data_IF_970164932202
#
_entry.id   IF_970164932202
#
_cell.length_a   1.000
_cell.length_b   1.000
_cell.length_c   1.000
_cell.angle_alpha   90.00
_cell.angle_beta   90.00
_cell.angle_gamma   90.00
#
_symmetry.space_group_name_H-M   'P 1'
#
loop_
_entity.id
_entity.type
_entity.pdbx_description
1 polymer ?
#
# COMPACT_ATOMS: atom_id res chain seq x y z
N UNK A 1 -27.48 9.03 -18.61
CA UNK A 1 -26.44 8.66 -17.51
C UNK A 1 -25.54 8.10 -18.70
N UNK A 2 -24.15 8.78 -18.86
CA UNK A 2 -23.02 8.28 -18.96
C UNK A 2 -22.56 6.95 -19.14
N UNK A 3 -22.52 6.02 -20.02
CA UNK A 3 -21.39 5.34 -20.10
C UNK A 3 -20.23 4.78 -20.34
N UNK A 4 -19.66 4.30 -18.97
CA UNK A 4 -17.94 3.98 -19.45
C UNK A 4 -17.83 2.71 -19.48
N UNK A 5 -16.77 2.15 -20.21
CA UNK A 5 -16.27 0.86 -20.60
C UNK A 5 -16.04 -0.07 -19.27
N UNK A 6 -15.10 0.44 -17.97
CA UNK A 6 -14.71 -0.35 -17.07
C UNK A 6 -14.84 0.65 -16.18
N UNK A 7 -15.74 0.08 -15.11
CA UNK A 7 -15.87 0.75 -13.52
C UNK A 7 -14.95 -0.40 -12.91
N UNK A 8 -14.17 0.43 -12.38
CA UNK A 8 -12.88 -0.13 -11.12
C UNK A 8 -13.50 0.39 -9.65
N UNK A 9 -14.27 -0.82 -9.27
CA UNK A 9 -14.82 -0.32 -7.53
C UNK A 9 -13.65 -0.82 -6.57
N UNK A 10 -13.27 0.19 -5.75
CA UNK A 10 -11.70 0.54 -4.67
C UNK A 10 -10.44 1.15 -5.54
N UNK A 11 -10.62 2.29 -4.74
CA UNK A 11 -9.34 3.19 -4.92
C UNK A 11 -8.13 3.48 -4.09
N UNK A 12 -8.30 1.45 -3.74
CA UNK A 12 -6.47 1.35 -3.45
C UNK A 12 -5.42 1.06 -4.12
N UNK A 13 -4.43 0.54 -3.68
CA UNK A 13 -3.18 0.35 -5.00
C UNK A 13 -3.31 0.05 -5.96
N UNK A 14 -4.43 -1.38 -5.81
CA UNK A 14 -4.94 -2.05 -6.53
C UNK A 14 -5.71 -1.73 -7.91
N UNK A 15 -6.48 -0.86 -7.98
CA UNK A 15 -8.01 -0.16 -8.28
C UNK A 15 -7.42 0.70 -8.61
N UNK A 16 -6.70 1.58 -8.17
CA UNK A 16 -5.62 2.78 -8.78
C UNK A 16 -4.87 2.32 -10.05
N UNK A 17 -3.79 1.48 -9.71
CA UNK A 17 -3.44 0.72 -10.84
C UNK A 17 -3.98 0.18 -11.97
N UNK A 18 -4.87 -0.46 -11.62
CA UNK A 18 -5.36 -1.10 -12.43
C UNK A 18 -6.75 -0.09 -13.42
N UNK A 19 -7.36 1.15 -12.67
CA UNK A 19 -7.27 2.31 -13.79
C UNK A 19 -6.87 3.02 -14.63
N UNK A 20 -5.41 3.30 -13.93
CA UNK A 20 -4.32 4.11 -14.62
C UNK A 20 -3.98 3.15 -16.12
N UNK A 21 -3.60 1.81 -15.63
CA UNK A 21 -3.69 0.67 -17.03
C UNK A 21 -4.87 0.60 -17.97
N UNK A 22 -5.80 0.81 -17.28
CA UNK A 22 -6.96 0.81 -18.06
C UNK A 22 -7.31 1.71 -19.22
N UNK A 23 -6.90 2.96 -18.32
CA UNK A 23 -6.93 4.13 -19.08
C UNK A 23 -5.73 4.46 -20.45
N UNK A 24 -4.61 4.00 -19.64
CA UNK A 24 -3.78 3.72 -20.76
C UNK A 24 -4.11 3.21 -22.21
N UNK A 25 -4.63 1.80 -22.20
CA UNK A 25 -4.81 1.03 -22.91
C UNK A 25 -6.29 1.98 -23.86
N UNK A 26 -6.50 3.10 -23.35
CA UNK A 26 -7.88 3.67 -24.38
C UNK A 26 -9.17 3.17 -23.63
N UNK A 27 -9.21 2.67 -22.85
CA UNK A 27 -10.86 2.58 -22.35
C UNK A 27 -11.30 3.49 -21.25
N UNK A 28 -12.64 4.02 -21.62
CA UNK A 28 -13.24 4.90 -21.06
C UNK A 28 -13.34 4.60 -19.48
N UNK A 29 -13.21 5.08 -18.16
CA UNK A 29 -12.40 4.04 -17.18
C UNK A 29 -13.27 5.43 -16.20
N UNK A 30 -13.87 4.69 -15.61
CA UNK A 30 -14.54 5.16 -14.06
C UNK A 30 -14.03 4.87 -12.68
N UNK A 31 -13.16 5.42 -11.64
CA UNK A 31 -12.29 4.56 -10.45
C UNK A 31 -13.62 5.10 -9.54
N UNK A 32 -14.00 4.29 -8.84
CA UNK A 32 -15.01 4.45 -7.62
C UNK A 32 -14.28 4.37 -6.24
N UNK A 33 -14.69 4.91 -5.29
CA UNK A 33 -13.80 5.00 -4.07
C UNK A 33 -15.00 5.06 -3.20
N UNK A 34 -15.01 4.50 -2.12
CA UNK A 34 -16.37 4.68 -1.04
C UNK A 34 -16.05 5.48 -0.28
N UNK A 35 -14.59 5.64 0.15
CA UNK A 35 -14.03 6.72 1.34
C UNK A 35 -14.07 7.64 0.37
N UNK A 36 -13.61 9.16 1.08
CA UNK A 36 -13.60 10.63 0.94
C UNK A 36 -12.41 10.70 0.17
N UNK A 37 -11.10 9.76 -0.14
CA UNK A 37 -9.85 10.14 -0.67
C UNK A 37 -9.61 8.29 -1.34
N UNK A 38 -8.48 8.85 -1.95
CA UNK A 38 -7.81 7.12 -2.74
C UNK A 38 -6.83 6.77 -2.15
N UNK A 39 -6.62 5.74 -1.75
CA UNK A 39 -5.59 5.03 -0.61
C UNK A 39 -5.79 4.99 0.84
N UNK A 40 -6.94 5.50 1.18
CA UNK A 40 -7.72 5.49 1.93
C UNK A 40 -7.71 4.03 3.37
N UNK A 41 -7.67 3.18 2.70
CA UNK A 41 -8.08 1.77 3.18
C UNK A 41 -6.90 1.16 3.40
N UNK A 42 -6.85 0.16 3.40
CA UNK A 42 -5.43 -1.40 3.79
C UNK A 42 -4.17 -0.23 2.80
N UNK A 43 -4.29 0.31 1.78
CA UNK A 43 -2.75 0.38 1.27
C UNK A 43 -2.39 1.93 1.92
N UNK A 44 -2.70 2.67 3.38
CA UNK A 44 -2.00 3.69 3.62
C UNK A 44 -1.64 3.02 5.13
N UNK A 45 -1.86 1.92 5.08
CA UNK A 45 -1.11 0.69 6.71
C UNK A 45 -0.55 -0.68 6.50
N UNK A 46 0.54 -0.17 5.90
CA UNK A 46 1.43 -1.44 5.53
C UNK A 46 2.71 -1.26 5.74
N UNK A 47 3.71 -2.01 6.23
CA UNK A 47 5.08 -2.34 6.31
C UNK A 47 6.07 -1.31 4.97
N UNK A 48 5.32 -1.08 4.07
CA UNK A 48 5.87 -0.30 3.14
C UNK A 48 7.50 -0.84 2.30
N UNK A 49 7.29 -1.89 2.66
CA UNK A 49 8.71 -3.17 2.00
C UNK A 49 8.10 -3.02 -0.11
N UNK A 50 9.12 -3.19 -0.63
CA UNK A 50 9.26 -3.37 -1.98
C UNK A 50 9.76 -5.12 -2.00
N UNK A 51 8.34 -5.91 -2.18
CA UNK A 51 9.62 -7.24 -2.22
C UNK A 51 9.81 -7.66 -3.29
N UNK A 52 10.69 -8.48 -3.15
CA UNK A 52 11.52 -9.07 -4.58
C UNK A 52 10.80 -10.71 -4.96
N UNK A 53 9.83 -10.99 -3.53
CA UNK A 53 9.15 -12.46 -4.24
C UNK A 53 9.79 -13.70 -3.37
N UNK A 54 11.26 -13.33 -3.21
CA UNK A 54 12.06 -14.39 -2.70
C UNK A 54 11.60 -15.44 -1.51
N UNK A 55 10.25 -15.21 -0.84
CA UNK A 55 9.54 -16.37 -0.17
C UNK A 55 8.20 -16.13 -0.33
N UNK A 56 7.48 -15.95 -1.68
CA UNK A 56 6.53 -16.25 -2.32
C UNK A 56 6.52 -18.03 -2.24
N UNK A 57 5.13 -18.56 -2.33
CA UNK A 57 5.48 -20.17 -2.51
C UNK A 57 5.47 -19.93 -4.49
N UNK A 58 6.09 -21.06 -4.62
CA UNK A 58 6.82 -21.06 -6.18
C UNK A 58 6.13 -21.74 -7.10
N UNK A 59 5.76 -21.02 -7.95
CA UNK A 59 4.32 -21.05 -9.05
C UNK A 59 2.90 -20.54 -8.56
N UNK A 60 2.77 -20.05 -7.96
CA UNK A 60 1.48 -19.27 -7.38
C UNK A 60 1.68 -17.90 -8.37
N UNK A 61 0.55 -17.71 -8.49
CA UNK A 61 0.05 -16.12 -9.18
C UNK A 61 0.82 -15.39 -7.74
N UNK A 62 0.72 -15.56 -6.89
CA UNK A 62 1.43 -14.30 -5.95
C UNK A 62 2.64 -14.21 -6.38
N UNK A 63 3.69 -15.23 -6.16
CA UNK A 63 4.86 -15.44 -6.78
C UNK A 63 5.29 -14.49 -8.16
N UNK A 64 4.41 -15.07 -9.66
CA UNK A 64 4.48 -14.31 -10.55
C UNK A 64 4.40 -12.88 -10.40
N UNK A 65 3.57 -12.43 -9.88
CA UNK A 65 2.68 -11.07 -10.04
C UNK A 65 3.91 -10.07 -8.76
N UNK A 66 3.95 -10.92 -7.59
CA UNK A 66 5.20 -9.83 -6.85
C UNK A 66 6.40 -9.68 -8.33
N UNK A 67 6.85 -10.86 -8.20
CA UNK A 67 8.18 -11.01 -9.19
C UNK A 67 8.15 -9.67 -10.20
N UNK A 68 6.90 -9.63 -11.46
CA UNK A 68 6.94 -8.54 -12.18
C UNK A 68 6.35 -7.17 -11.83
N UNK A 69 5.76 -7.29 -10.44
CA UNK A 69 5.49 -6.03 -10.38
C UNK A 69 6.62 -5.33 -9.77
N UNK A 70 7.14 -5.85 -8.74
CA UNK A 70 8.81 -5.23 -8.53
C UNK A 70 9.48 -4.90 -9.58
N UNK A 71 9.45 -5.51 -10.33
CA UNK A 71 10.18 -4.83 -12.12
C UNK A 71 9.11 -3.61 -12.33
N UNK A 72 8.55 -3.55 -13.00
CA UNK A 72 7.38 -2.36 -13.01
C UNK A 72 7.39 -1.17 -12.43
N UNK A 73 7.63 -1.24 -10.79
CA UNK A 73 7.34 -0.40 -9.62
C UNK A 73 8.79 0.15 -10.04
N UNK A 74 9.84 -0.38 -9.66
CA UNK A 74 11.25 0.01 -9.33
C UNK A 74 11.12 0.99 -10.92
N UNK A 75 11.28 0.86 -11.85
CA UNK A 75 10.97 1.72 -13.63
C UNK A 75 10.12 2.76 -12.85
N UNK A 76 8.68 2.76 -12.50
CA UNK A 76 7.81 3.38 -12.53
C UNK A 76 7.98 4.42 -11.68
N UNK A 77 8.13 4.38 -10.35
CA UNK A 77 8.65 5.31 -8.95
C UNK A 77 9.55 6.18 -9.24
N UNK A 78 11.04 6.26 -10.29
CA UNK A 78 11.37 7.24 -10.13
C UNK A 78 10.73 8.62 -10.67
N UNK A 79 9.95 8.23 -11.69
CA UNK A 79 9.24 9.13 -12.79
C UNK A 79 8.02 9.78 -12.53
N UNK A 80 7.07 9.05 -11.37
CA UNK A 80 6.09 9.50 -10.67
C UNK A 80 6.64 10.54 -9.40
N UNK A 81 8.02 10.55 -8.93
CA UNK A 81 8.19 10.56 -7.69
C UNK A 81 7.85 9.85 -6.85
N UNK A 82 7.77 8.95 -6.36
CA UNK A 82 7.82 7.81 -4.88
C UNK A 82 8.81 7.49 -4.65
N UNK A 83 9.10 7.79 -3.52
CA UNK A 83 10.43 7.36 -2.90
C UNK A 83 10.69 6.05 -2.71
N UNK A 84 11.57 5.26 -3.03
CA UNK A 84 11.93 4.13 -3.04
C UNK A 84 13.69 4.33 -2.03
N UNK A 85 14.45 3.56 -1.12
CA UNK A 85 15.55 3.21 -0.46
C UNK A 85 15.91 2.07 -0.24
N UNK A 86 17.26 1.93 -1.28
CA UNK A 86 17.91 0.76 -1.59
C UNK A 86 18.34 0.13 -0.05
N UNK A 87 17.50 -0.29 0.81
CA UNK A 87 18.10 -1.02 1.78
C UNK A 87 18.76 -2.04 2.31
N UNK A 88 17.90 -2.80 0.86
CA UNK A 88 17.99 -4.35 1.14
C UNK A 88 17.23 -5.16 2.35
N UNK A 89 17.09 -6.37 2.98
CA UNK A 89 17.17 -7.22 4.21
C UNK A 89 17.52 -8.16 4.52
N UNK A 90 17.30 -8.68 5.39
CA UNK A 90 18.19 -9.63 6.78
C UNK A 90 17.33 -10.28 7.08
N UNK A 91 17.12 -11.58 6.76
CA UNK A 91 16.78 -12.70 7.27
C UNK A 91 17.91 -13.11 8.80
N UNK A 92 17.40 -13.08 10.20
CA UNK A 92 18.03 -13.50 11.37
C UNK A 92 16.97 -14.36 12.09
N UNK A 93 18.31 -15.42 11.81
CA UNK A 93 17.66 -16.87 12.59
C UNK A 93 18.90 -16.67 14.20
N UNK A 94 17.46 -17.01 15.22
CA UNK A 94 18.05 -17.04 16.69
C UNK A 94 18.14 -18.10 17.06
N UNK A 95 18.28 -19.52 16.63
CA UNK A 95 18.33 -20.48 17.36
C UNK A 95 19.40 -21.71 15.87
N UNK A 96 19.41 -22.89 16.58
CA UNK A 96 20.18 -23.43 15.09
C UNK A 96 18.91 -24.35 14.34
N UNK A 97 17.55 -24.30 15.05
CA UNK A 97 16.75 -24.87 13.33
C UNK A 97 16.11 -23.70 12.74
N UNK A 98 16.32 -22.54 12.72
CA UNK A 98 16.31 -21.62 12.23
C UNK A 98 17.32 -21.41 11.35
N UNK A 99 18.67 -21.58 11.48
CA UNK A 99 19.57 -21.40 11.09
C UNK A 99 19.62 -22.57 9.81
N UNK A 100 19.37 -24.02 10.24
CA UNK A 100 19.00 -24.74 9.56
C UNK A 100 18.26 -24.96 8.39
N UNK A 101 17.46 -23.83 8.24
CA UNK A 101 16.31 -23.55 7.81
C UNK A 101 16.71 -22.65 6.42
N UNK A 102 17.70 -21.84 6.60
CA UNK A 102 18.38 -20.93 5.76
C UNK A 102 18.20 -21.81 4.08
N UNK A 103 19.18 -22.32 4.13
CA UNK A 103 19.34 -22.92 2.97
C UNK A 103 18.20 -23.41 1.45
N UNK A 104 17.07 -23.88 2.22
CA UNK A 104 15.85 -24.30 1.98
C UNK A 104 15.22 -22.98 1.54
N UNK A 105 15.18 -21.89 1.88
CA UNK A 105 14.68 -20.72 1.84
C UNK A 105 15.91 -19.89 0.71
N UNK A 106 16.78 -19.93 0.39
CA UNK A 106 17.69 -19.60 -0.64
C UNK A 106 17.26 -20.93 -1.99
N UNK A 107 17.22 -22.00 -1.75
CA UNK A 107 16.32 -22.90 -2.51
C UNK A 107 15.08 -22.30 -3.15
N UNK A 108 14.24 -21.95 -2.61
CA UNK A 108 12.91 -21.07 -2.32
C UNK A 108 13.29 -19.56 -3.27
N UNK A 109 14.04 -19.02 -2.82
CA UNK A 109 14.06 -17.44 -3.28
C UNK A 109 14.83 -17.91 -4.58
N UNK A 110 15.61 -19.07 -5.38
CA UNK A 110 15.60 -19.63 -6.63
C UNK A 110 14.75 -20.22 -7.50
N UNK A 111 13.75 -20.96 -6.91
CA UNK A 111 12.72 -21.38 -7.53
C UNK A 111 11.93 -20.12 -8.06
N UNK A 112 12.05 -18.97 -7.03
CA UNK A 112 11.21 -17.52 -7.38
C UNK A 112 11.96 -16.83 -8.45
N UNK A 113 12.65 -17.23 -9.71
CA UNK A 113 13.79 -16.54 -10.15
C UNK A 113 14.11 -15.68 -9.44
N UNK A 114 14.67 -15.49 -8.29
CA UNK A 114 15.65 -14.76 -7.65
C UNK A 114 16.66 -15.65 -7.01
N UNK A 115 17.73 -15.63 -7.49
CA UNK A 115 18.75 -16.84 -7.06
C UNK A 115 19.62 -15.63 -6.13
N UNK A 116 19.36 -14.27 -5.86
CA UNK A 116 20.89 -13.55 -5.51
C UNK A 116 20.91 -13.35 -4.04
N UNK A 117 20.11 -14.24 -2.97
CA UNK A 117 20.32 -14.53 -1.33
C UNK A 117 21.49 -14.67 -1.19
N UNK A 118 22.32 -14.44 -0.14
CA UNK A 118 23.08 -15.20 0.77
C UNK A 118 23.30 -15.46 1.86
N UNK A 119 23.41 -16.65 2.14
CA UNK A 119 23.14 -17.19 3.54
C UNK A 119 24.62 -16.67 4.21
N UNK A 120 24.51 -16.37 5.76
CA UNK A 120 25.79 -16.12 6.37
C UNK A 120 25.64 -16.14 7.71
N UNK A 121 26.69 -16.47 8.19
CA UNK A 121 27.01 -16.92 9.61
C UNK A 121 26.81 -15.19 10.58
N UNK A 122 26.29 -15.88 12.29
CA UNK A 122 25.85 -14.92 12.84
C UNK A 122 27.16 -13.49 13.38
N UNK A 123 28.22 -14.06 12.99
CA UNK A 123 29.45 -12.80 13.15
C UNK A 123 28.87 -11.85 11.81
N UNK A 124 29.02 -12.23 10.78
CA UNK A 124 28.70 -11.50 9.62
C UNK A 124 27.01 -10.58 9.85
N UNK A 125 26.13 -11.14 10.38
CA UNK A 125 24.55 -10.51 10.60
C UNK A 125 25.07 -9.14 11.90
N UNK A 126 26.06 -9.60 12.48
CA UNK A 126 26.29 -8.39 13.71
C UNK A 126 27.42 -7.44 12.89
N UNK A 127 28.00 -8.00 12.36
CA UNK A 127 28.87 -6.77 11.42
C UNK A 127 27.88 -5.60 10.71
N UNK A 128 26.83 -6.37 9.86
CA UNK A 128 26.06 -5.76 9.06
C UNK A 128 24.84 -5.27 10.07
N UNK A 129 24.41 -5.39 10.82
CA UNK A 129 23.34 -4.87 11.97
C UNK A 129 23.98 -4.52 13.28
N UNK A 130 25.26 -3.79 13.76
CA UNK A 130 25.73 -3.56 14.55
C UNK A 130 24.87 -3.84 16.13
N UNK A 131 23.67 -3.62 15.98
CA UNK A 131 22.15 -2.52 16.74
C UNK A 131 21.59 -3.95 17.21
N UNK A 132 21.45 -5.62 16.23
CA UNK A 132 20.60 -6.65 16.26
C UNK A 132 20.92 -7.00 17.85
N UNK A 133 19.99 -7.50 18.11
CA UNK A 133 19.75 -8.36 19.66
C UNK A 133 20.57 -9.80 19.91
N UNK A 134 21.14 -9.56 21.13
CA UNK A 134 21.91 -10.95 21.51
C UNK A 134 21.56 -11.99 20.57
N UNK A 135 22.33 -13.68 20.34
CA UNK A 135 22.02 -14.76 20.35
C UNK A 135 21.75 -14.79 18.85
N UNK A 136 22.18 -14.25 17.65
CA UNK A 136 21.89 -14.55 16.79
C UNK A 136 22.97 -15.60 16.25
N UNK A 137 22.50 -16.52 15.19
CA UNK A 137 23.21 -17.67 15.11
C UNK A 137 23.51 -17.45 13.58
N UNK A 138 22.74 -17.29 12.55
CA UNK A 138 23.01 -16.85 11.17
C UNK A 138 21.95 -15.95 10.45
N UNK A 139 21.76 -15.70 9.14
CA UNK A 139 21.11 -14.93 8.35
C UNK A 139 21.00 -15.45 6.87
N UNK A 140 20.34 -14.48 6.45
CA UNK A 140 20.24 -14.50 5.12
C UNK A 140 20.25 -12.93 4.43
N UNK A 141 20.78 -12.56 3.16
CA UNK A 141 20.48 -10.91 2.63
C UNK A 141 19.77 -11.50 2.03
N UNK A 142 19.23 -10.63 1.19
CA UNK A 142 17.85 -10.27 0.32
C UNK A 142 18.39 -8.96 -0.36
N UNK A 143 19.42 -8.52 -0.80
CA UNK A 143 19.71 -7.47 -1.41
C UNK A 143 18.67 -6.71 -1.89
N UNK A 144 18.32 -6.94 -2.45
CA UNK A 144 17.12 -6.28 -3.81
C UNK A 144 15.83 -5.81 -2.97
N UNK A 145 15.42 -6.46 -1.28
CA UNK A 145 14.08 -5.85 -0.69
C UNK A 145 14.00 -4.67 -0.24
N UNK A 146 13.72 -3.72 -0.79
CA UNK A 146 13.71 -2.47 -0.51
C UNK A 146 12.21 -2.03 0.37
N UNK A 147 12.20 -0.36 0.92
CA UNK A 147 11.16 0.11 0.96
C UNK A 147 10.91 0.83 0.06
N UNK A 148 9.90 1.06 0.06
CA UNK A 148 9.07 2.23 -0.48
C UNK A 148 8.05 3.34 0.07
N UNK A 149 7.57 4.23 -0.78
CA UNK A 149 6.80 5.11 -0.17
C UNK A 149 5.31 4.79 0.04
N UNK A 150 4.21 3.96 0.62
CA UNK A 150 3.18 3.59 0.23
C UNK A 150 1.71 4.56 0.29
N UNK A 151 2.50 5.81 0.63
CA UNK A 151 1.30 7.05 0.17
C UNK A 151 1.34 7.32 -0.98
N UNK A 152 2.18 7.89 -1.68
CA UNK A 152 2.42 8.45 -2.73
C UNK A 152 2.44 7.27 -3.87
N UNK A 153 2.29 6.11 -3.62
CA UNK A 153 2.07 5.34 -4.82
C UNK A 153 0.80 4.91 -5.32
N UNK A 154 -0.43 4.77 -4.36
CA UNK A 154 -1.86 4.64 -5.22
C UNK A 154 -2.29 6.27 -5.89
N UNK A 155 -1.51 7.05 -4.74
CA UNK A 155 -1.82 8.76 -5.30
C UNK A 155 -1.50 8.84 -7.10
N UNK A 156 -0.45 8.06 -7.65
CA UNK A 156 0.70 8.57 -8.26
C UNK A 156 -0.63 7.53 -9.56
N UNK A 157 -0.37 6.73 -9.21
CA UNK A 157 -1.30 5.72 -10.08
C UNK A 157 -2.99 6.39 -10.44
N UNK A 158 -3.82 6.94 -9.44
CA UNK A 158 -4.81 7.52 -9.12
C UNK A 158 -4.85 8.81 -10.21
N UNK A 159 -3.48 9.34 -9.68
CA UNK A 159 -3.34 11.60 -10.56
C UNK A 159 -3.13 10.34 -12.20
N UNK A 160 -1.96 9.91 -12.30
CA UNK A 160 -1.94 9.44 -13.91
C UNK A 160 -3.57 9.25 -14.59
N UNK A 161 -3.87 8.21 -14.08
CA UNK A 161 -5.15 8.15 -14.71
C UNK A 161 -6.17 9.09 -14.71
N UNK A 162 -6.39 9.93 -13.61
CA UNK A 162 -7.41 11.33 -13.84
C UNK A 162 -6.59 12.29 -15.16
N UNK A 163 -5.20 12.09 -15.04
CA UNK A 163 -4.60 13.32 -16.07
C UNK A 163 -4.87 12.54 -17.05
N UNK A 164 -5.34 11.57 -17.11
CA UNK A 164 -5.34 11.01 -18.86
C UNK A 164 -6.79 10.75 -19.45
N UNK A 165 -7.78 11.28 -18.33
CA UNK A 165 -9.06 11.23 -18.41
C UNK A 165 -10.37 9.76 -17.90
N UNK A 166 -9.60 9.33 -16.96
CA UNK A 166 -10.52 8.53 -16.02
C UNK A 166 -11.37 9.57 -15.02
N UNK A 167 -12.33 9.25 -14.78
CA UNK A 167 -13.40 9.53 -13.82
C UNK A 167 -13.21 9.37 -12.59
N UNK A 168 -12.88 10.23 -11.37
CA UNK A 168 -12.68 9.44 -10.23
C UNK A 168 -14.00 9.98 -9.49
N UNK A 169 -14.78 9.13 -8.62
CA UNK A 169 -15.56 9.39 -8.16
C UNK A 169 -15.15 8.76 -6.51
N UNK A 170 -15.13 9.68 -5.19
CA UNK A 170 -15.35 9.02 -3.74
C UNK A 170 -16.14 9.63 -3.60
N UNK A 171 -16.79 9.23 -2.22
CA UNK A 171 -17.41 9.26 -1.23
C UNK A 171 -18.87 7.90 -2.24
N UNK A 172 -18.23 7.12 -3.25
CA UNK A 172 -19.05 6.19 -3.91
C UNK A 172 -19.05 4.85 -3.23
N UNK A 173 -19.82 4.81 -2.66
CA UNK A 173 -19.56 2.84 -1.50
C UNK A 173 -21.08 2.27 -2.22
N UNK A 174 -20.29 1.40 -3.71
CA UNK A 174 -21.41 0.33 -3.68
C UNK A 174 -22.06 0.01 -2.95
N UNK A 175 -23.42 0.25 -3.32
CA UNK A 175 -24.47 -0.34 -2.20
C UNK A 175 -25.11 -1.64 -3.13
N UNK A 176 -25.47 -1.17 -4.69
CA UNK A 176 -26.61 -1.91 -5.52
C UNK A 176 -25.54 -2.36 -6.71
N UNK A 177 -26.38 -3.38 -7.45
CA UNK A 177 -25.53 -4.15 -8.90
C UNK A 177 -26.69 -4.51 -9.55
N UNK A 178 -26.97 -3.95 -10.12
CA UNK A 178 -27.81 -4.59 -11.46
C UNK A 178 -27.05 -4.88 -12.64
N UNK A 179 -27.41 -6.08 -12.99
CA UNK A 179 -26.50 -6.59 -13.89
C UNK A 179 -27.50 -6.85 -15.25
N UNK A 180 -27.66 -6.10 -16.33
CA UNK A 180 -28.50 -6.35 -16.99
C UNK A 180 -27.39 -7.28 -18.65
N UNK A 181 -28.09 -6.42 -19.87
CA UNK A 181 -27.89 -7.14 -21.15
C UNK A 181 -26.52 -6.63 -22.09
N UNK A 182 -26.25 -5.52 -21.98
CA UNK A 182 -25.22 -5.15 -22.26
C UNK A 182 -24.43 -4.44 -21.24
N UNK A 183 -24.56 -4.03 -19.96
CA UNK A 183 -24.31 -2.64 -19.35
C UNK A 183 -24.57 -3.28 -17.60
N UNK A 184 -23.75 -2.90 -16.72
CA UNK A 184 -23.87 -3.23 -15.25
C UNK A 184 -24.22 -1.92 -14.95
N UNK A 185 -25.63 -1.69 -13.69
CA UNK A 185 -25.73 -0.29 -13.20
C UNK A 185 -25.21 -0.55 -11.65
N UNK A 186 -24.38 0.59 -11.30
CA UNK A 186 -23.52 0.57 -9.66
C UNK A 186 -24.27 1.47 -9.27
N UNK A 187 -25.03 1.26 -8.07
CA UNK A 187 -25.65 2.22 -7.25
C UNK A 187 -24.61 2.44 -6.10
N UNK A 188 -24.44 3.87 -5.64
CA UNK A 188 -24.43 4.10 -4.59
C UNK A 188 -24.80 4.02 -3.20
N UNK A 189 -24.63 3.93 -1.91
CA UNK A 189 -25.52 4.44 -0.88
C UNK A 189 -26.60 5.25 -0.95
N UNK A 190 -25.91 6.74 -1.68
CA UNK A 190 -26.17 8.12 -1.54
C UNK A 190 -27.35 7.90 -2.59
N UNK A 191 -27.25 6.78 -3.43
CA UNK A 191 -28.79 7.29 -4.60
C UNK A 191 -28.03 7.68 -6.11
N UNK A 192 -26.62 8.13 -5.60
CA UNK A 192 -25.95 8.07 -7.28
C UNK A 192 -26.03 7.00 -8.01
N UNK A 193 -26.18 6.84 -9.08
CA UNK A 193 -25.80 5.87 -10.19
C UNK A 193 -24.99 5.68 -11.26
N UNK A 194 -23.91 4.90 -11.32
CA UNK A 194 -22.95 4.65 -12.91
C UNK A 194 -23.02 3.40 -13.52
N UNK A 195 -23.58 3.42 -14.95
CA UNK A 195 -23.70 2.63 -15.69
C UNK A 195 -22.13 2.38 -16.28
N UNK A 196 -21.62 1.29 -16.35
CA UNK A 196 -20.30 0.53 -17.05
C UNK A 196 -21.18 -0.78 -17.94
N UNK A 197 -20.08 -1.08 -19.13
CA UNK A 197 -19.84 -2.31 -19.53
C UNK A 197 -19.25 -3.28 -19.00
N UNK A 198 -18.09 -2.93 -18.34
CA UNK A 198 -17.53 -4.06 -17.60
C UNK A 198 -17.90 -3.36 -15.87
N UNK A 199 -17.31 -4.81 -15.24
CA UNK A 199 -17.16 -3.91 -14.25
C UNK A 199 -15.33 -4.91 -13.40
N UNK A 200 -14.60 -4.07 -12.60
CA UNK A 200 -13.28 -4.65 -12.13
C UNK A 200 -13.68 -4.48 -10.56
N UNK A 201 -13.35 -5.74 -9.90
CA UNK A 201 -14.16 -5.72 -8.23
C UNK A 201 -12.27 -5.70 -7.63
N UNK A 202 -11.97 -4.28 -7.20
CA UNK A 202 -10.75 -4.34 -6.43
C UNK A 202 -11.14 -3.87 -4.91
N UNK A 203 -12.07 -3.94 -4.35
CA UNK A 203 -12.68 -3.33 -3.07
C UNK A 203 -11.91 -4.01 -1.97
N UNK A 204 -10.66 -4.34 -2.58
CA UNK A 204 -9.84 -4.95 -0.76
C UNK A 204 -10.88 -5.65 0.00
N UNK A 205 -10.66 -5.30 1.21
CA UNK A 205 -11.87 -6.14 2.34
C UNK A 205 -13.29 -6.11 1.89
N UNK A 206 -13.52 -5.72 1.07
CA UNK A 206 -15.29 -5.59 0.56
C UNK A 206 -15.40 -6.47 -0.82
N UNK A 207 -13.85 -6.99 -1.37
CA UNK A 207 -14.28 -7.59 -2.51
C UNK A 207 -15.28 -8.61 -2.37
N UNK A 208 -15.00 -9.68 -1.43
CA UNK A 208 -15.84 -10.93 -1.07
C UNK A 208 -17.58 -10.09 -1.23
N UNK A 209 -17.66 -9.20 -0.57
CA UNK A 209 -19.14 -8.84 -0.49
C UNK A 209 -19.57 -8.30 -2.42
N UNK A 210 -18.73 -7.82 -2.97
CA UNK A 210 -18.94 -6.88 -4.42
C UNK A 210 -19.02 -7.96 -4.52
N UNK A 211 -17.71 -9.45 -4.62
CA UNK A 211 -18.63 -10.53 -6.22
C UNK A 211 -19.32 -11.75 -5.55
N UNK A 212 -20.17 -11.74 -4.14
CA UNK A 212 -21.44 -12.24 -3.95
C UNK A 212 -22.93 -11.03 -4.47
N UNK A 213 -22.72 -9.92 -4.45
CA UNK A 213 -23.55 -8.99 -5.12
C UNK A 213 -23.08 -9.12 -7.19
N UNK A 214 -22.41 -9.36 -7.08
CA UNK A 214 -21.77 -9.73 -9.04
C UNK A 214 -22.72 -11.18 -9.30
N UNK A 215 -23.53 -11.78 -8.31
CA UNK A 215 -23.69 -12.84 -8.21
C UNK A 215 -22.90 -14.39 -8.61
N UNK A 216 -21.81 -13.67 -8.01
CA UNK A 216 -20.49 -15.10 -7.18
C UNK A 216 -20.39 -15.25 -6.00
N UNK A 217 -19.85 -16.64 -5.70
CA UNK A 217 -19.02 -16.86 -4.45
C UNK A 217 -17.88 -18.01 -4.77
N UNK A 218 -17.24 -18.04 -3.74
CA UNK A 218 -15.60 -18.58 -3.93
C UNK A 218 -14.74 -18.39 -3.29
N UNK A 219 -15.06 -17.34 -2.36
CA UNK A 219 -14.25 -16.55 -1.31
C UNK A 219 -14.85 -16.21 -0.16
N UNK A 220 -14.35 -15.78 0.86
CA UNK A 220 -14.83 -15.09 2.28
C UNK A 220 -13.37 -14.35 2.58
N UNK A 221 -13.24 -13.01 2.66
CA UNK A 221 -12.60 -12.20 3.59
C UNK A 221 -12.77 -12.11 5.13
N UNK A 222 -11.51 -12.66 5.40
CA UNK A 222 -11.52 -12.69 6.59
C UNK A 222 -10.42 -11.52 6.96
N UNK A 223 -10.55 -10.38 7.89
CA UNK A 223 -9.17 -9.79 8.18
C UNK A 223 -7.87 -10.05 9.01
N UNK A 224 -6.54 -9.95 8.21
CA UNK A 224 -5.93 -10.26 9.54
C UNK A 224 -5.26 -8.94 9.85
N UNK A 225 -5.69 -8.49 11.11
CA UNK A 225 -4.89 -6.81 11.44
C UNK A 225 -3.12 -7.50 11.81
N UNK A 226 -2.81 -6.53 11.48
CA UNK A 226 -1.00 -5.98 11.79
C UNK A 226 -1.35 -4.70 12.44
N UNK A 227 -0.59 -5.00 13.72
CA UNK A 227 -0.64 -3.59 14.52
C UNK A 227 1.15 -3.13 14.30
N UNK A 228 1.28 -1.58 13.95
CA UNK A 228 2.47 -1.76 14.22
C UNK A 228 2.80 -0.30 14.82
N UNK A 229 4.02 -0.38 15.49
CA UNK A 229 4.13 0.88 16.52
C UNK A 229 5.64 1.86 15.40
N UNK A 230 5.85 2.78 15.39
CA UNK A 230 6.75 4.18 14.36
C UNK A 230 7.49 4.81 15.75
N UNK A 231 8.71 4.98 15.27
CA UNK A 231 9.69 4.98 16.23
C UNK A 231 9.79 6.34 15.49
N UNK A 232 10.57 7.10 16.07
CA UNK A 232 10.90 8.42 15.66
C UNK A 232 12.13 8.37 15.04
N UNK A 233 12.17 9.49 13.90
CA UNK A 233 13.69 9.29 12.98
C UNK A 233 14.79 9.19 13.69
N UNK A 234 15.31 9.83 15.17
CA UNK A 234 16.28 9.54 15.91
C UNK A 234 16.41 7.92 15.86
N UNK A 235 15.63 7.36 16.24
CA UNK A 235 16.35 5.28 15.77
C UNK A 235 16.49 4.97 14.85
N UNK A 236 16.48 5.94 13.57
CA UNK A 236 17.22 5.42 12.44
C UNK A 236 18.48 5.16 11.99
N UNK A 237 19.39 5.16 12.92
CA UNK A 237 21.23 5.19 12.70
C UNK A 237 20.91 3.08 13.14
N UNK A 238 20.09 3.15 14.12
CA UNK A 238 19.89 2.12 14.44
C UNK A 238 19.61 0.76 13.87
N UNK A 239 19.23 0.87 12.52
CA UNK A 239 19.05 0.19 11.50
C UNK A 239 19.65 0.20 10.05
N UNK A 240 20.32 -0.61 9.32
CA UNK A 240 20.75 -0.19 8.20
C UNK A 240 19.78 -1.05 7.10
N UNK A 241 19.41 -1.92 7.62
CA UNK A 241 18.03 -2.78 6.64
C UNK A 241 17.28 -3.47 6.95
N UNK A 242 16.14 -3.70 6.55
CA UNK A 242 14.62 -4.32 6.77
C UNK A 242 15.36 -5.82 7.12
N UNK A 243 15.18 -5.98 9.01
CA UNK A 243 15.18 -7.07 9.32
C UNK A 243 14.10 -8.41 9.45
N UNK A 244 14.19 -9.15 8.71
CA UNK A 244 13.11 -10.06 8.46
C UNK A 244 12.99 -11.66 9.78
N UNK A 245 12.33 -11.66 9.98
CA UNK A 245 12.37 -12.85 11.06
C UNK A 245 12.34 -14.35 10.06
N UNK A 246 12.52 -15.70 10.13
CA UNK A 246 13.01 -16.82 9.81
C UNK A 246 11.18 -17.03 9.89
N UNK A 247 10.49 -17.41 8.61
CA UNK A 247 9.43 -17.92 8.46
C UNK A 247 8.89 -19.07 9.19
N UNK A 248 7.89 -19.26 10.13
CA UNK A 248 7.63 -20.05 11.01
C UNK A 248 6.03 -21.01 9.94
N UNK A 249 5.96 -22.31 10.58
CA UNK A 249 4.58 -22.74 9.78
C UNK A 249 3.42 -22.01 10.26
N UNK A 250 3.43 -20.99 10.65
CA UNK A 250 2.29 -20.28 11.34
C UNK A 250 2.35 -18.81 10.97
N UNK A 251 3.74 -18.16 11.02
CA UNK A 251 3.18 -16.72 10.67
C UNK A 251 4.85 -16.63 9.97
N UNK A 252 4.75 -15.22 9.36
CA UNK A 252 5.94 -14.16 8.87
C UNK A 252 6.56 -13.89 9.94
N UNK A 253 6.26 -13.68 10.85
CA UNK A 253 6.87 -13.11 12.23
C UNK A 253 6.95 -11.32 12.24
N UNK A 254 7.60 -10.74 13.29
CA UNK A 254 8.01 -9.81 13.57
C UNK A 254 8.94 -8.92 12.93
N UNK A 255 8.77 -7.90 12.43
CA UNK A 255 10.26 -7.22 11.67
C UNK A 255 10.48 -6.06 12.26
N UNK A 256 11.97 -5.32 12.04
CA UNK A 256 12.21 -4.44 11.99
C UNK A 256 12.56 -3.49 10.72
N UNK A 257 11.48 -2.62 10.27
CA UNK A 257 11.77 -2.24 8.87
C UNK A 257 12.24 -0.30 9.00
N UNK A 258 13.12 0.01 8.52
CA UNK A 258 13.21 1.74 8.19
C UNK A 258 12.17 1.86 7.38
N UNK A 259 11.41 3.34 7.35
CA UNK A 259 11.24 3.66 6.19
C UNK A 259 11.36 4.67 5.99
N UNK A 260 10.89 5.51 4.35
CA UNK A 260 11.76 6.19 3.32
C UNK A 260 11.83 7.40 3.86
N UNK A 261 10.58 7.39 5.20
CA UNK A 261 10.49 8.68 6.21
C UNK A 261 11.31 8.87 6.71
N UNK A 262 12.69 8.30 7.06
CA UNK A 262 13.44 8.27 8.54
C UNK A 262 13.13 7.84 9.41
N UNK A 263 11.76 7.21 9.68
CA UNK A 263 11.46 6.26 10.85
C UNK A 263 11.76 5.18 10.98
N UNK A 264 11.49 4.38 12.11
CA UNK A 264 12.11 2.97 12.17
C UNK A 264 10.19 2.43 12.45
N UNK A 265 9.93 0.99 12.00
CA UNK A 265 8.67 0.68 12.41
C UNK A 265 8.76 -0.64 13.17
N UNK A 266 8.20 -1.55 14.03
CA UNK A 266 8.37 -2.57 14.86
C UNK A 266 7.07 -3.21 14.26
N UNK A 267 6.69 -4.24 14.13
CA UNK A 267 5.49 -4.85 13.36
C UNK A 267 5.60 -5.73 12.48
N UNK A 268 4.50 -6.44 11.27
CA UNK A 268 2.91 -6.64 12.37
C UNK A 268 2.59 -7.34 13.01
N UNK A 269 1.68 -7.83 14.42
CA UNK A 269 0.87 -8.61 14.24
C UNK A 269 0.26 -9.26 13.35
N UNK A 270 -0.42 -10.29 13.72
CA UNK A 270 -1.07 -11.44 12.91
C UNK A 270 -1.80 -11.79 13.33
N UNK A 271 -3.31 -11.17 13.79
CA UNK A 271 -4.44 -11.57 14.20
C UNK A 271 -5.64 -11.91 13.42
N UNK A 272 -6.30 -13.11 13.33
CA UNK A 272 -7.47 -13.13 12.31
C UNK A 272 -8.54 -12.74 13.22
N UNK A 273 -9.33 -11.35 12.37
CA UNK A 273 -10.13 -10.70 13.35
C UNK A 273 -11.67 -11.04 12.41
N UNK A 274 -12.88 -10.62 12.88
CA UNK A 274 -14.10 -10.46 11.81
C UNK A 274 -14.33 -9.11 11.73
N UNK A 275 -14.20 -7.67 12.50
CA UNK A 275 -14.30 -6.85 11.75
C UNK A 275 -14.12 -5.87 10.79
N UNK A 276 -14.03 -6.15 9.69
CA UNK A 276 -13.66 -5.11 8.45
C UNK A 276 -13.45 -3.97 8.87
N UNK A 277 -13.79 -3.40 10.26
CA UNK A 277 -13.79 -1.51 10.50
C UNK A 277 -12.66 -1.57 11.94
N UNK A 278 -12.30 -2.84 12.21
CA UNK A 278 -11.50 -2.43 13.50
C UNK A 278 -10.00 -2.43 13.14
N UNK A 279 -9.91 -1.23 12.76
CA UNK A 279 -8.42 -0.75 12.97
C UNK A 279 -7.37 -0.20 13.59
N UNK A 280 -8.41 -0.20 14.96
CA UNK A 280 -7.52 0.12 16.23
C UNK A 280 -6.68 -0.59 16.57
N UNK A 281 -5.50 -0.03 17.16
CA UNK A 281 -4.37 -1.32 17.82
C UNK A 281 -4.86 -1.16 19.17
N UNK A 282 -3.97 -2.38 19.93
CA UNK A 282 -4.85 -2.94 21.40
C UNK A 282 -3.46 -3.15 22.34
N UNK A 283 -3.67 -2.93 23.81
CA UNK A 283 -2.55 -2.88 24.48
C UNK A 283 -1.92 -4.39 23.78
N UNK A 284 -2.45 -5.37 24.03
CA UNK A 284 -2.08 -6.49 24.11
C UNK A 284 -1.21 -7.01 22.59
N UNK A 285 -1.49 -6.38 21.75
CA UNK A 285 -0.87 -6.30 20.34
C UNK A 285 0.59 -5.51 20.18
N UNK A 286 0.69 -4.55 21.09
CA UNK A 286 1.57 -3.48 21.04
C UNK A 286 2.39 -3.83 22.21
N UNK A 287 1.77 -4.62 23.42
CA UNK A 287 2.80 -5.59 24.12
C UNK A 287 3.79 -6.44 23.98
N UNK A 288 2.73 -7.22 22.94
CA UNK A 288 3.58 -8.23 22.34
C UNK A 288 4.85 -7.51 21.17
N UNK A 289 4.49 -6.96 20.61
CA UNK A 289 5.46 -6.15 19.41
C UNK A 289 6.61 -5.42 20.51
N UNK A 290 6.65 -4.67 21.65
CA UNK A 290 7.40 -4.53 22.65
C UNK A 290 8.75 -5.62 22.95
N UNK A 291 7.82 -6.88 23.40
CA UNK A 291 8.16 -7.98 23.66
C UNK A 291 9.47 -8.47 22.66
N UNK A 292 8.61 -8.64 21.58
CA UNK A 292 9.34 -9.33 19.94
C UNK A 292 10.57 -8.12 19.81
N UNK A 293 10.52 -7.02 19.49
CA UNK A 293 11.54 -6.05 19.79
C UNK A 293 12.41 -5.68 20.59
N UNK A 294 12.52 -5.77 21.95
CA UNK A 294 13.61 -6.54 22.84
C UNK A 294 14.49 -7.42 22.62
N UNK A 295 14.10 -8.65 21.69
CA UNK A 295 14.72 -9.33 21.09
C UNK A 295 15.82 -8.99 19.56
N UNK A 296 15.04 -8.23 18.90
CA UNK A 296 15.70 -7.85 17.82
C UNK A 296 16.37 -6.69 17.85
N UNK A 297 15.90 -5.72 18.71
CA UNK A 297 16.71 -4.51 18.66
C UNK A 297 16.23 -3.72 19.71
N UNK A 298 16.90 -4.44 20.99
CA UNK A 298 17.01 -3.94 22.16
C UNK A 298 16.82 -2.56 22.36
N UNK A 299 17.67 -1.40 21.90
CA UNK A 299 18.01 0.03 21.96
C UNK A 299 17.06 0.18 20.86
N UNK A 300 16.20 -0.10 19.68
CA UNK A 300 15.15 0.72 19.50
C UNK A 300 13.96 0.86 20.62
N UNK A 301 13.83 0.01 21.80
CA UNK A 301 12.72 0.42 23.02
C UNK A 301 13.41 1.45 23.50
N UNK A 302 14.54 2.34 23.15
CA UNK A 302 14.75 3.49 24.40
C UNK A 302 14.46 4.83 23.71
N UNK A 303 13.90 4.14 22.18
CA UNK A 303 13.78 5.63 21.57
C UNK A 303 12.09 6.09 21.29
N UNK A 304 11.72 7.45 21.21
CA UNK A 304 10.51 7.68 21.16
C UNK A 304 9.61 6.89 19.84
N UNK A 305 8.33 6.75 20.39
CA UNK A 305 7.37 6.27 19.94
C UNK A 305 6.55 7.77 19.06
N UNK A 306 6.52 7.61 17.78
CA UNK A 306 5.68 8.34 17.10
C UNK A 306 4.88 8.46 16.69
N UNK A 307 3.99 7.38 16.20
CA UNK A 307 2.75 6.26 16.13
C UNK A 307 2.75 5.42 16.06
N UNK A 308 1.67 5.18 16.51
CA UNK A 308 0.97 3.69 16.61
C UNK A 308 -0.05 3.48 15.71
N UNK A 309 -0.22 2.23 14.90
CA UNK A 309 -1.31 1.73 14.21
C UNK A 309 -1.43 0.46 13.52
N UNK A 310 -2.76 0.16 12.78
CA UNK A 310 -3.10 -1.03 12.11
C UNK A 310 -3.86 -1.23 10.91
N UNK A 311 -3.02 -2.10 10.15
CA UNK A 311 -3.74 -2.42 9.37
C UNK A 311 -4.33 -3.97 8.87
N UNK A 312 -5.50 -3.45 7.93
CA UNK A 312 -6.40 -5.01 8.28
C UNK A 312 -5.77 -5.58 6.51
N UNK A 313 -5.43 -6.81 6.39
CA UNK A 313 -4.62 -7.74 5.31
C UNK A 313 -5.94 -8.25 5.14
N UNK A 314 -6.80 -8.54 3.74
CA UNK A 314 -7.78 -8.79 2.82
C UNK A 314 -7.58 -10.20 3.04
N UNK A 315 -7.27 -11.62 3.80
CA UNK A 315 -7.00 -12.47 3.83
C UNK A 315 -8.14 -13.68 3.69
N UNK A 316 -7.98 -14.83 2.92
CA UNK A 316 -9.02 -15.47 2.62
C UNK A 316 -8.68 -17.18 3.29
N UNK A 317 -9.53 -17.89 2.95
CA UNK A 317 -9.50 -19.02 3.09
C UNK A 317 -8.31 -19.61 2.17
N UNK A 318 -7.81 -19.19 1.41
CA UNK A 318 -6.92 -19.69 -0.09
C UNK A 318 -5.50 -19.04 0.31
N UNK A 319 -4.45 -19.93 -0.03
CA UNK A 319 -3.37 -19.67 0.03
C UNK A 319 -2.75 -18.48 -0.95
N UNK A 320 -3.03 -18.15 -2.09
CA UNK A 320 -2.90 -17.24 -3.19
C UNK A 320 -4.05 -16.28 -3.72
N UNK A 321 -4.10 -15.65 -4.64
CA UNK A 321 -4.47 -14.64 -5.28
C UNK A 321 -5.68 -15.08 -4.90
N UNK A 322 -6.97 -14.63 -5.25
CA UNK A 322 -8.31 -14.96 -6.15
C UNK A 322 -8.46 -13.99 -7.52
N UNK A 323 -8.17 -14.24 -8.11
CA UNK A 323 -8.13 -13.84 -9.64
C UNK A 323 -9.05 -14.23 -10.48
N UNK A 324 -10.22 -13.83 -11.12
CA UNK A 324 -11.37 -14.72 -11.89
C UNK A 324 -11.91 -13.04 -12.93
N UNK A 325 -12.32 -13.88 -14.49
CA UNK A 325 -12.88 -13.62 -15.11
C UNK A 325 -14.12 -14.19 -15.38
N UNK A 326 -15.36 -13.63 -15.39
CA UNK A 326 -16.51 -14.05 -15.58
C UNK A 326 -17.29 -13.05 -16.45
N UNK A 327 -17.42 -13.54 -17.76
CA UNK A 327 -17.66 -13.44 -19.17
C UNK A 327 -19.22 -12.94 -19.29
N UNK A 328 -20.01 -13.95 -18.61
CA UNK A 328 -21.79 -14.00 -18.62
C UNK A 328 -21.98 -12.95 -17.88
N UNK A 329 -21.19 -11.83 -16.97
CA UNK A 329 -21.71 -10.96 -16.04
C UNK A 329 -20.88 -9.91 -16.24
N UNK A 330 -19.30 -9.64 -17.47
CA UNK A 330 -18.66 -8.77 -17.85
C UNK A 330 -17.83 -8.41 -16.56
N UNK A 331 -17.08 -9.34 -15.72
CA UNK A 331 -16.70 -9.06 -14.55
C UNK A 331 -15.85 -9.61 -14.16
N UNK A 332 -14.57 -9.13 -13.92
CA UNK A 332 -13.13 -9.48 -12.80
C UNK A 332 -13.08 -9.54 -11.59
N UNK A 333 -12.44 -9.78 -11.00
CA UNK A 333 -12.10 -9.56 -9.59
C UNK A 333 -10.48 -10.45 -9.57
N UNK A 334 -10.24 -8.76 -8.69
CA UNK A 334 -8.82 -8.64 -7.78
C UNK A 334 -9.26 -9.15 -6.70
N UNK A 335 -9.34 -10.45 -6.00
CA UNK A 335 -9.40 -10.43 -4.61
C UNK A 335 -7.94 -11.29 -3.48
N UNK A 336 -8.77 -11.37 -2.48
CA UNK A 336 -7.95 -11.97 -1.70
C UNK A 336 -6.22 -11.58 -1.81
N UNK A 337 -5.97 -10.51 -1.91
CA UNK A 337 -4.71 -10.10 -2.70
C UNK A 337 -4.33 -9.45 -0.44
N UNK A 338 -3.41 -10.00 -0.09
CA UNK A 338 -3.06 -9.89 1.58
C UNK A 338 -1.93 -9.11 2.19
N UNK A 339 -0.49 -9.16 1.50
CA UNK A 339 0.41 -8.31 2.03
C UNK A 339 0.74 -7.95 0.69
N UNK A 340 1.13 -8.68 -0.43
CA UNK A 340 1.87 -7.80 -1.33
C UNK A 340 1.87 -7.01 -2.05
N UNK A 341 0.17 -6.62 -2.38
CA UNK A 341 -0.42 -5.70 -3.18
C UNK A 341 -0.04 -4.27 -3.57
N UNK A 342 1.15 -3.92 -2.80
CA UNK A 342 1.55 -2.57 -3.01
C UNK A 342 3.04 -2.69 -4.26
N UNK A 343 3.72 -4.50 -3.96
CA UNK A 343 4.63 -4.71 -5.09
C UNK A 343 3.86 -5.26 -6.36
N UNK A 344 2.97 -6.08 -6.44
CA UNK A 344 1.92 -6.73 -7.45
C UNK A 344 1.51 -5.77 -7.87
N UNK A 345 0.86 -4.42 -7.53
CA UNK A 345 -0.06 -3.72 -7.87
C UNK A 345 0.07 -3.69 -9.68
N UNK A 346 1.26 -3.20 -9.82
CA UNK A 346 1.62 -2.91 -11.61
C UNK A 346 1.17 -4.02 -12.36
N UNK A 347 1.53 -5.38 -12.11
CA UNK A 347 1.61 -6.57 -12.84
C UNK A 347 -0.16 -7.07 -12.33
N UNK A 348 -0.73 -6.84 -11.20
CA UNK A 348 -2.20 -6.77 -11.44
C UNK A 348 -2.76 -5.93 -12.21
N UNK A 349 -2.23 -4.61 -12.57
CA UNK A 349 -2.68 -3.90 -13.30
C UNK A 349 -2.90 -5.02 -14.97
N UNK A 350 -1.53 -5.48 -15.16
CA UNK A 350 -1.52 -6.09 -16.64
C UNK A 350 -2.78 -7.22 -16.50
N UNK A 351 -2.82 -7.73 -15.27
CA UNK A 351 -3.60 -8.97 -15.54
C UNK A 351 -5.04 -8.75 -15.84
N UNK A 352 -5.35 -7.18 -14.87
CA UNK A 352 -7.07 -7.12 -14.71
C UNK A 352 -7.44 -6.62 -16.47
N UNK A 353 -6.23 -6.17 -17.40
CA UNK A 353 -6.46 -5.85 -18.90
C UNK A 353 -6.45 -7.55 -19.33
N UNK A 354 -5.95 -8.55 -19.11
CA UNK A 354 -6.13 -9.78 -19.65
C UNK A 354 -7.40 -10.14 -19.35
N UNK A 355 -7.58 -10.65 -18.14
CA UNK A 355 -9.02 -10.87 -18.07
C UNK A 355 -9.97 -10.27 -18.15
N UNK A 356 -10.42 -9.15 -18.67
CA UNK A 356 -11.15 -7.81 -19.14
C UNK A 356 -11.31 -8.39 -20.71
N UNK A 357 -10.23 -8.71 -21.27
CA UNK A 357 -10.13 -9.48 -22.51
C UNK A 357 -10.37 -10.71 -22.58
N UNK A 358 -10.35 -11.79 -21.86
CA UNK A 358 -11.08 -12.85 -21.94
C UNK A 358 -12.41 -13.29 -21.29
N UNK A 359 -12.98 -11.74 -20.31
CA UNK A 359 -14.14 -11.38 -20.26
C UNK A 359 -14.84 -10.99 -21.39
N UNK A 360 -14.42 -11.02 -22.43
CA UNK A 360 -15.14 -10.34 -23.88
C UNK A 360 -14.99 -8.60 -24.53
N UNK A 361 -14.22 -8.26 -23.41
CA UNK A 361 -13.61 -6.41 -23.35
C UNK A 361 -12.64 -5.89 -24.92
N UNK A 362 -13.43 -5.50 -26.06
CA UNK A 362 -12.92 -5.47 -27.16
C UNK A 362 -11.64 -4.61 -27.07
N UNK A 363 -10.39 -4.93 -27.33
CA UNK A 363 -9.15 -3.64 -27.37
C UNK A 363 -9.75 -2.43 -28.02
N UNK A 364 -9.18 -1.60 -27.18
CA UNK A 364 -9.07 0.00 -27.74
C UNK A 364 -7.94 0.69 -27.96
N UNK A 365 -7.66 1.81 -28.54
CA UNK A 365 -6.83 2.34 -29.36
C UNK A 365 -6.27 3.11 -27.98
N UNK A 366 -4.84 2.46 -27.98
CA UNK A 366 -3.71 2.89 -26.61
C UNK A 366 -3.70 4.54 -26.51
N UNK A 367 -3.51 5.18 -25.51
CA UNK A 367 -3.72 6.64 -25.29
C UNK A 367 -2.45 7.22 -26.18
N UNK A 368 -2.69 7.75 -27.29
CA UNK A 368 -0.91 8.15 -27.85
C UNK A 368 0.17 9.09 -27.17
N UNK A 369 -0.93 10.19 -26.63
CA UNK A 369 0.08 11.16 -25.56
C UNK A 369 -0.10 10.88 -24.04
N UNK A 370 0.33 9.38 -23.33
CA UNK A 370 0.58 9.51 -21.95
C UNK A 370 1.21 10.38 -21.38
N UNK A 371 0.67 11.07 -20.36
CA UNK A 371 1.38 11.71 -19.07
C UNK A 371 1.10 11.16 -17.61
N UNK A 372 2.81 10.96 -17.43
CA UNK A 372 2.94 10.94 -16.20
C UNK A 372 3.35 12.05 -15.77
N UNK A 373 2.28 11.96 -14.52
CA UNK A 373 2.73 13.59 -13.48
C UNK A 373 3.51 13.01 -11.72
N UNK A 374 4.40 13.78 -11.90
CA UNK A 374 5.71 13.50 -11.32
C UNK A 374 4.88 14.39 -9.47
N UNK A 375 4.86 13.46 -8.89
CA UNK A 375 4.25 13.70 -7.25
C UNK A 375 5.35 14.92 -6.40
N UNK A 376 5.24 15.58 -5.74
CA UNK A 376 6.70 15.72 -4.78
C UNK A 376 7.26 14.35 -4.19
N UNK A 377 8.25 14.31 -3.81
CA UNK A 377 8.94 13.33 -2.95
C UNK A 377 8.82 12.92 -1.73
N UNK A 378 8.74 12.92 -1.08
CA UNK A 378 8.23 12.78 0.60
C UNK A 378 9.10 12.38 1.32
N UNK A 379 10.08 11.53 1.03
CA UNK A 379 11.12 10.86 1.57
C UNK A 379 12.43 11.23 1.92
N UNK A 380 13.06 10.82 3.39
CA UNK A 380 13.73 11.79 3.56
C UNK A 380 15.28 12.01 3.05
N UNK A 381 15.44 10.36 2.14
CA UNK A 381 17.04 10.55 1.08
C UNK A 381 16.76 11.60 0.03
N UNK A 382 15.77 11.88 -0.11
CA UNK A 382 15.57 12.94 -1.09
C UNK A 382 14.99 14.74 -0.19
N UNK A 383 16.48 14.98 -0.15
CA UNK A 383 16.36 16.76 0.11
C UNK A 383 15.40 17.60 -0.64
N UNK A 384 14.29 17.84 0.52
CA UNK A 384 13.52 18.58 0.04
C UNK A 384 14.31 20.19 -0.12
N UNK A 385 14.31 20.79 -1.23
CA UNK A 385 14.25 21.75 -1.57
C UNK A 385 13.19 22.21 -0.45
N UNK A 386 13.69 23.52 0.67
CA UNK A 386 13.07 24.44 1.44
C UNK A 386 13.14 25.43 0.02
N UNK A 387 11.76 25.45 -0.77
CA UNK A 387 11.31 26.45 -1.35
C UNK A 387 11.74 27.49 -0.79
N UNK A 388 12.77 28.49 -1.56
CA UNK A 388 13.66 29.46 -0.98
C UNK A 388 12.00 30.31 -1.26
N UNK A 389 11.74 30.97 0.41
CA UNK A 389 10.62 31.81 0.53
C UNK A 389 9.17 31.06 1.19
N UNK A 390 8.99 29.79 1.39
CA UNK A 390 7.66 29.30 1.78
C UNK A 390 8.19 28.57 3.09
N UNK A 391 7.12 29.99 3.70
CA UNK A 391 6.51 29.76 5.35
C UNK A 391 6.31 27.97 5.54
N UNK A 392 7.00 27.76 6.44
CA UNK A 392 6.96 26.39 7.16
C UNK A 392 5.50 26.71 8.05
N UNK A 393 5.32 25.44 7.66
CA UNK A 393 3.87 25.18 8.89
C UNK A 393 4.24 24.12 9.42
N UNK A 394 4.37 22.77 9.13
CA UNK A 394 4.95 21.49 9.90
C UNK A 394 5.81 22.25 10.45
N UNK A 395 6.60 21.83 11.65
CA UNK A 395 8.28 22.25 11.81
C UNK A 395 8.64 20.76 11.96
N UNK A 396 7.94 19.94 12.65
CA UNK A 396 8.59 18.47 12.65
C UNK A 396 8.85 17.82 10.90
N UNK A 397 7.96 17.96 10.19
CA UNK A 397 8.42 17.65 8.98
C UNK A 397 8.69 18.47 7.65
N UNK A 398 8.78 19.38 8.46
CA UNK A 398 9.15 20.97 7.70
C UNK A 398 8.30 21.24 6.18
N UNK A 399 7.08 20.94 6.72
CA UNK A 399 6.56 21.14 5.61
C UNK A 399 5.69 22.48 5.19
N UNK A 400 5.70 22.98 3.79
CA UNK A 400 5.67 24.55 3.56
C UNK A 400 4.18 24.81 3.66
N UNK A 401 3.51 26.05 3.38
CA UNK A 401 2.66 26.60 3.24
C UNK A 401 2.00 26.20 1.76
N UNK A 402 3.07 26.15 0.97
CA UNK A 402 2.52 25.67 -0.48
C UNK A 402 2.73 24.48 -0.92
N UNK A 403 3.16 23.62 -0.07
CA UNK A 403 2.81 21.96 -0.35
C UNK A 403 1.58 21.59 0.25
N UNK A 404 0.91 22.37 1.04
CA UNK A 404 -0.52 22.24 2.01
C UNK A 404 -1.37 22.42 0.97
N UNK A 405 -1.15 23.90 0.43
CA UNK A 405 -2.01 24.34 -0.81
C UNK A 405 -2.22 23.51 -1.93
N UNK A 406 -0.95 22.87 -2.52
CA UNK A 406 -0.68 22.63 -3.61
C UNK A 406 -1.73 20.82 -3.18
N UNK A 407 -1.85 20.50 -2.45
CA UNK A 407 -2.06 19.10 -1.75
C UNK A 407 -3.63 18.61 -2.27
N UNK A 408 -4.05 20.21 -2.02
CA UNK A 408 -5.80 20.29 -1.98
C UNK A 408 -6.06 20.79 -3.37
N UNK A 409 -5.13 21.46 -3.96
CA UNK A 409 -5.37 21.48 -5.67
C UNK A 409 -5.06 20.69 -6.85
N UNK A 410 -4.79 19.90 -6.18
CA UNK A 410 -3.87 18.76 -6.96
C UNK A 410 -5.14 18.01 -8.09
N UNK A 411 -4.84 17.56 -9.51
CA UNK A 411 -5.76 16.71 -9.96
C UNK A 411 -6.16 15.34 -9.27
N UNK A 412 -5.93 15.01 -8.20
CA UNK A 412 -6.44 14.03 -7.16
C UNK A 412 -6.26 14.71 -5.92
N UNK A 413 -7.23 15.63 -5.45
CA UNK A 413 -6.98 16.52 -4.37
C UNK A 413 -7.32 15.68 -3.23
N UNK A 414 -6.43 16.20 -1.96
CA UNK A 414 -6.61 16.09 -0.36
C UNK A 414 -7.95 16.32 -0.15
N UNK A 415 -8.71 15.70 0.86
CA UNK A 415 -10.63 15.43 0.75
C UNK A 415 -10.57 16.20 2.45
N UNK A 416 -9.45 15.31 3.02
CA UNK A 416 -9.22 15.45 4.71
C UNK A 416 -7.74 15.46 5.09
N UNK A 417 -7.71 15.78 5.92
CA UNK A 417 -6.48 16.19 6.71
C UNK A 417 -5.82 15.10 6.61
N UNK A 418 -6.03 13.27 6.99
CA UNK A 418 -5.08 12.74 6.26
C UNK A 418 -4.54 12.46 5.19
N UNK A 419 -5.27 12.90 4.02
CA UNK A 419 -5.49 13.19 2.50
C UNK A 419 -4.27 14.07 2.35
N UNK A 420 -4.06 15.00 3.22
CA UNK A 420 -3.21 16.23 3.48
C UNK A 420 -1.66 15.16 4.09
N UNK A 421 -2.02 14.45 4.90
CA UNK A 421 -0.91 14.23 5.77
C UNK A 421 -0.12 13.24 4.97
N UNK A 422 -0.83 12.50 4.12
CA UNK A 422 -0.14 10.98 2.96
C UNK A 422 -0.11 11.70 1.81
N UNK A 423 -0.06 13.29 1.48
CA UNK A 423 0.87 14.24 -0.03
C UNK A 423 1.85 15.19 0.58
N UNK A 424 1.67 15.16 1.70
CA UNK A 424 3.05 16.46 2.52
C UNK A 424 3.87 15.72 3.42
N UNK A 425 3.37 15.02 4.43
CA UNK A 425 3.79 14.56 5.90
C UNK A 425 3.49 15.64 6.75
N UNK A 426 2.99 16.59 6.40
CA UNK A 426 2.24 17.43 7.62
C UNK A 426 1.48 16.48 8.60
N UNK A 427 1.12 16.86 9.56
CA UNK A 427 0.44 16.19 10.62
C UNK A 427 1.07 14.49 11.05
N UNK A 428 2.22 14.32 10.14
CA UNK A 428 2.96 13.19 10.88
C UNK A 428 4.26 12.73 11.37
N UNK A 429 4.56 14.60 11.90
CA UNK A 429 5.61 13.81 12.68
C UNK A 429 5.14 13.94 14.17
N UNK A 430 6.61 14.00 15.20
CA UNK A 430 6.67 13.53 16.19
C UNK A 430 5.23 14.47 17.36
N UNK A 431 4.94 15.18 16.89
CA UNK A 431 4.08 16.08 17.69
C UNK A 431 2.61 15.65 17.10
N UNK A 432 2.14 14.55 15.64
CA UNK A 432 1.06 13.89 15.52
C UNK A 432 -0.16 15.27 15.01
N UNK A 433 0.36 16.65 14.66
CA UNK A 433 0.01 17.69 14.31
C UNK A 433 -0.78 18.27 15.35
N UNK A 434 -0.24 18.21 16.50
CA UNK A 434 -0.79 19.11 18.33
C UNK A 434 -0.42 20.60 17.45
N UNK A 435 0.94 20.92 17.16
CA UNK A 435 1.30 22.35 16.71
C UNK A 435 1.20 22.86 15.45
N UNK A 436 0.73 22.13 14.66
CA UNK A 436 0.29 22.77 13.07
C UNK A 436 -1.24 22.24 12.60
N UNK A 437 -2.30 21.84 13.09
CA UNK A 437 -3.48 20.89 12.20
C UNK A 437 -4.41 21.90 12.31
N UNK A 438 -4.64 23.32 13.18
CA UNK A 438 -5.13 24.71 13.09
C UNK A 438 -4.57 25.43 12.08
N UNK A 439 -3.17 25.49 11.44
CA UNK A 439 -2.77 26.07 10.05
C UNK A 439 -2.87 25.58 8.90
N UNK A 440 -2.64 24.12 8.96
CA UNK A 440 -3.73 23.00 8.30
C UNK A 440 -4.49 23.66 7.67
N UNK A 441 -5.40 22.95 8.46
CA UNK A 441 -7.16 22.75 8.50
C UNK A 441 -7.37 24.55 7.69
N UNK A 442 -6.56 25.46 7.97
CA UNK A 442 -7.42 26.95 7.75
C UNK A 442 -6.89 27.02 6.22
N UNK A 443 -5.29 26.10 5.95
CA UNK A 443 -5.15 26.54 4.68
C UNK A 443 -5.49 25.76 3.60
N UNK A 444 -6.50 24.34 3.98
CA UNK A 444 -6.95 23.64 3.29
C UNK A 444 -8.17 23.68 3.56
N UNK A 445 -8.60 24.62 4.06
CA UNK A 445 -10.29 25.12 3.66
C UNK A 445 -9.85 26.24 2.65
N UNK A 446 -9.06 27.37 2.72
CA UNK A 446 -8.87 28.61 1.64
C UNK A 446 -8.50 27.71 0.18
N UNK A 447 -7.66 26.83 0.62
CA UNK A 447 -7.26 26.26 -0.76
C UNK A 447 -8.18 25.53 -1.57
N UNK A 448 -9.31 24.85 -0.79
CA UNK A 448 -10.30 23.88 -1.52
C UNK A 448 -11.24 24.72 -1.53
N UNK A 449 -11.59 25.58 -0.97
CA UNK A 449 -13.17 26.37 -0.98
C UNK A 449 -14.03 25.84 -0.21
N UNK A 450 -13.43 24.69 0.77
CA UNK A 450 -14.79 23.74 1.54
C UNK A 450 -14.29 24.75 2.82
N UNK A 451 -15.48 24.50 3.61
CA UNK A 451 -15.73 24.97 5.41
C UNK A 451 -14.53 24.49 5.96
N UNK A 452 -14.21 25.09 6.92
CA UNK A 452 -13.16 24.79 8.05
C UNK A 452 -13.51 23.89 8.51
N UNK A 453 -14.77 24.17 9.17
CA UNK A 453 -15.37 22.64 9.87
C UNK A 453 -15.43 21.03 9.40
N UNK A 454 -15.37 20.81 7.69
CA UNK A 454 -15.15 20.16 7.12
C UNK A 454 -13.96 19.51 7.28
N UNK A 455 -12.63 20.25 7.44
CA UNK A 455 -11.61 19.67 7.52
C UNK A 455 -11.39 19.43 9.42
N UNK A 456 -12.09 20.15 9.86
CA UNK A 456 -11.92 19.85 11.54
C UNK A 456 -12.02 18.24 11.96
N UNK A 457 -13.32 17.73 10.80
CA UNK A 457 -14.56 16.25 11.50
C UNK A 457 -15.13 16.41 12.29
N UNK A 458 -15.78 18.08 12.49
CA UNK A 458 -17.20 18.55 13.14
C UNK A 458 -17.91 17.80 11.76
N UNK A 459 -18.87 17.66 12.22
CA UNK A 459 -20.40 17.39 11.12
C UNK A 459 -21.03 18.71 11.99
#
# INVERSE_FOLDING_TARGET
MDTFDVGVVGAGVVGAAAARELTRAGWRVVLLEAKVDVGAGTSKANTAILHTGFDAAPGSVESRLVARGYRLLREYAPTAGISVETTGALLVAWDDEQAASLPALAEKAAANDYPLVEVVDGDTVRDLEPHVGPGVTGGMLVPDEHIIDPWSTPIAFATDAVANGCTLLTDFRVAGVEIGDDTTLLTADDGRMIRTRFVVNAAGLHGDELHRRMGFDGFTIRPRRGELIVFDKLARPLLQRTLLPVPTSHTKGVLVAPTVFGNVMLGPTADDIDDKAATGSTRTGLDALLAKGRRIVPALLDEEVTAVYAGLRAATEHSDYQLSAHPSARYVCLGGIRSTGLTSSMALAEEAVTLLTTAGLEAAAPVAEWRTIRLTSLGEAVPRPYQLGGQIVCHCERVTKDEITAAVSAPVPARDLDGVRRRTRALAGRCQGFYCSAEVCALAAAGSGRPMQTWMGVE
#
